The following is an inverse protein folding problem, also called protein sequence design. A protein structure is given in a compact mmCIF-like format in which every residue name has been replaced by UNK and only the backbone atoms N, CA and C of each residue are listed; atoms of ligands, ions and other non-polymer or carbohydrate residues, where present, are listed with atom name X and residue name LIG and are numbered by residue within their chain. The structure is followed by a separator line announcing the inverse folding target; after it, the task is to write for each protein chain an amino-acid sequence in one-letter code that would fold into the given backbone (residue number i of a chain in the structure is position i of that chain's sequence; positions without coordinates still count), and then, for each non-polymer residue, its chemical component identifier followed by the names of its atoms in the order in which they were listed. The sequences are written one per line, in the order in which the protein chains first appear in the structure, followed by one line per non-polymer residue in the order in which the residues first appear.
data_IF_464684945623
#
_entry.id   IF_464684945623
#
_cell.length_a   1.000
_cell.length_b   1.000
_cell.length_c   1.000
_cell.angle_alpha   90.00
_cell.angle_beta   90.00
_cell.angle_gamma   90.00
#
_symmetry.space_group_name_H-M   'P 1'
#
loop_
_entity.id
_entity.type
_entity.pdbx_description
1 polymer ?
#
# COMPACT_ATOMS: atom_id res chain seq x y z
N UNK A 1 -41.07 -29.78 45.48
CA UNK A 1 -39.72 -29.83 44.89
C UNK A 1 -39.06 -31.02 44.80
N UNK A 2 -39.46 -31.62 43.43
CA UNK A 2 -38.87 -33.12 42.65
C UNK A 2 -37.72 -32.85 42.54
N UNK A 3 -36.36 -33.59 43.65
CA UNK A 3 -35.13 -33.33 42.52
C UNK A 3 -34.99 -34.95 42.00
N UNK A 4 -35.03 -34.92 40.37
CA UNK A 4 -34.49 -35.76 39.66
C UNK A 4 -33.04 -36.23 40.11
N UNK A 5 -32.87 -37.48 40.87
CA UNK A 5 -31.66 -37.77 41.43
C UNK A 5 -31.31 -38.55 39.78
N UNK A 6 -29.93 -38.27 38.72
CA UNK A 6 -29.32 -38.54 37.98
C UNK A 6 -28.72 -39.78 38.32
N UNK A 7 -29.26 -41.22 38.57
CA UNK A 7 -28.38 -42.19 39.07
C UNK A 7 -26.86 -42.62 38.45
N UNK A 8 -25.75 -42.27 38.58
CA UNK A 8 -24.76 -42.69 38.10
C UNK A 8 -24.58 -43.85 38.18
N UNK A 9 -25.33 -44.57 36.93
CA UNK A 9 -25.06 -46.11 36.58
C UNK A 9 -23.80 -46.27 35.95
N UNK A 10 -23.40 -47.62 36.17
CA UNK A 10 -21.84 -47.75 35.43
C UNK A 10 -22.00 -47.92 33.47
N UNK A 11 -21.04 -47.60 33.37
CA UNK A 11 -21.43 -47.35 31.92
C UNK A 11 -20.88 -49.24 31.68
N UNK A 12 -21.78 -49.63 30.39
CA UNK A 12 -21.89 -50.97 30.23
C UNK A 12 -20.59 -51.17 29.12
N UNK A 13 -20.24 -52.80 29.42
CA UNK A 13 -19.03 -53.06 28.40
C UNK A 13 -19.23 -52.65 27.01
N UNK A 14 -20.85 -52.96 26.64
CA UNK A 14 -21.34 -52.81 25.27
C UNK A 14 -22.50 -52.06 24.74
N UNK A 15 -22.57 -51.66 23.81
CA UNK A 15 -23.66 -51.11 23.35
C UNK A 15 -24.42 -51.88 22.53
N UNK A 16 -25.60 -52.29 22.32
CA UNK A 16 -26.39 -53.49 21.24
C UNK A 16 -26.90 -52.94 20.02
N UNK A 17 -27.07 -51.68 20.09
CA UNK A 17 -27.49 -50.27 19.42
C UNK A 17 -26.62 -49.19 19.05
N UNK A 18 -25.67 -48.72 19.59
CA UNK A 18 -25.27 -47.77 19.42
C UNK A 18 -23.73 -48.27 18.95
N UNK A 19 -23.72 -47.53 17.82
CA UNK A 19 -22.43 -47.89 16.88
C UNK A 19 -22.17 -49.22 15.30
N UNK A 20 -23.84 -49.81 15.71
CA UNK A 20 -23.85 -50.60 15.07
C UNK A 20 -24.80 -49.77 13.43
N UNK A 21 -25.37 -48.45 13.45
CA UNK A 21 -25.51 -47.84 12.33
C UNK A 21 -24.11 -47.44 11.29
N UNK A 22 -24.51 -47.20 10.35
CA UNK A 22 -23.50 -46.56 9.36
C UNK A 22 -23.09 -45.25 9.42
N UNK A 23 -21.35 -45.44 9.42
CA UNK A 23 -20.81 -44.59 10.27
C UNK A 23 -21.19 -43.29 9.43
N UNK A 24 -21.29 -41.82 9.34
CA UNK A 24 -21.33 -40.77 8.45
C UNK A 24 -20.02 -40.86 7.28
N UNK A 25 -20.55 -40.43 6.12
CA UNK A 25 -19.16 -39.98 5.34
C UNK A 25 -18.44 -38.82 5.93
N UNK A 26 -16.88 -38.89 5.41
CA UNK A 26 -16.55 -37.60 5.94
C UNK A 26 -16.21 -36.56 4.70
N UNK A 27 -16.31 -35.53 5.18
CA UNK A 27 -16.08 -34.72 3.36
C UNK A 27 -14.84 -34.51 2.96
N UNK A 28 -15.26 -34.95 1.94
CA UNK A 28 -13.85 -34.55 0.84
C UNK A 28 -13.43 -33.45 0.59
N UNK A 29 -14.32 -32.24 0.35
CA UNK A 29 -13.89 -30.87 0.10
C UNK A 29 -14.37 -30.19 1.01
N UNK A 30 -14.01 -28.61 0.54
CA UNK A 30 -14.44 -27.60 1.25
C UNK A 30 -15.84 -26.51 0.65
N UNK A 31 -16.30 -25.42 1.27
CA UNK A 31 -16.87 -24.41 0.75
C UNK A 31 -18.20 -25.06 0.31
N UNK A 32 -18.69 -24.22 -0.57
CA UNK A 32 -20.44 -24.64 -0.94
C UNK A 32 -20.04 -26.48 -1.69
N UNK A 33 -21.42 -26.37 -0.99
CA UNK A 33 -21.86 -28.10 -0.75
C UNK A 33 -20.35 -28.91 -0.65
N UNK A 34 -19.09 -28.38 0.43
CA UNK A 34 -18.34 -29.36 0.68
C UNK A 34 -17.42 -30.16 -0.56
N UNK A 35 -17.81 -29.10 -1.60
CA UNK A 35 -16.61 -29.64 -3.20
C UNK A 35 -15.70 -28.62 -3.63
N UNK A 36 -15.30 -27.64 -2.76
CA UNK A 36 -14.20 -27.00 -3.33
C UNK A 36 -12.71 -27.62 -3.03
N UNK A 37 -12.14 -27.85 -3.65
CA UNK A 37 -10.60 -28.28 -3.13
C UNK A 37 -10.25 -26.90 -3.25
N UNK A 38 -8.59 -27.71 -2.09
CA UNK A 38 -7.82 -26.73 -1.30
C UNK A 38 -6.38 -26.43 -2.52
N UNK A 39 -6.85 -24.82 -2.94
CA UNK A 39 -5.76 -24.90 -4.12
C UNK A 39 -5.49 -23.44 -4.18
N UNK A 40 -4.44 -23.02 -4.57
CA UNK A 40 -4.23 -21.36 -4.57
C UNK A 40 -5.29 -21.27 -5.74
N UNK A 41 -5.63 -19.65 -5.14
CA UNK A 41 -7.05 -18.90 -4.67
C UNK A 41 -6.49 -17.24 -5.76
N UNK A 42 -7.33 -16.84 -6.29
CA UNK A 42 -7.42 -15.47 -7.17
C UNK A 42 -7.05 -14.74 -6.25
N UNK A 43 -7.46 -15.18 -4.70
CA UNK A 43 -7.36 -14.08 -3.57
C UNK A 43 -5.69 -14.50 -2.46
N UNK A 44 -4.85 -15.08 -3.53
CA UNK A 44 -3.33 -14.94 -2.49
C UNK A 44 -2.75 -14.06 -3.04
N UNK A 45 -2.51 -13.17 -1.90
CA UNK A 45 -1.31 -12.20 -1.91
C UNK A 45 -0.38 -12.57 -3.04
N UNK A 46 0.38 -11.77 -3.74
CA UNK A 46 1.57 -11.32 -4.13
C UNK A 46 2.28 -10.31 -3.18
N UNK A 47 3.89 -10.99 -2.29
CA UNK A 47 4.58 -10.76 -1.44
C UNK A 47 6.04 -9.96 -2.19
N UNK A 48 6.03 -10.38 -3.71
CA UNK A 48 7.43 -10.17 -3.75
C UNK A 48 7.48 -8.85 -4.97
N UNK A 49 6.34 -8.07 -5.16
CA UNK A 49 5.98 -7.20 -6.19
C UNK A 49 5.55 -6.07 -5.22
N UNK A 50 6.68 -5.38 -4.67
CA UNK A 50 6.81 -3.87 -4.19
C UNK A 50 6.38 -3.79 -3.02
N UNK A 51 6.31 -2.88 -2.13
CA UNK A 51 6.32 -2.39 -0.65
C UNK A 51 4.51 -2.83 -0.17
N UNK A 52 3.75 -3.37 -1.00
CA UNK A 52 2.63 -3.24 -0.60
C UNK A 52 1.68 -4.78 -1.17
N UNK A 53 1.31 -5.74 -0.70
CA UNK A 53 1.05 -7.00 -0.85
C UNK A 53 0.02 -6.53 -2.05
N UNK A 54 0.14 -7.64 -3.26
CA UNK A 54 -0.64 -7.36 -4.25
C UNK A 54 -1.84 -8.52 -4.53
N UNK A 55 -3.34 -8.37 -4.61
CA UNK A 55 -3.95 -6.94 -4.19
C UNK A 55 -3.96 -6.76 -2.90
N UNK A 56 -4.25 -4.85 -2.49
CA UNK A 56 -3.69 -5.15 -1.34
C UNK A 56 -5.23 -5.70 -0.28
N UNK A 57 -4.87 -6.24 0.55
CA UNK A 57 -5.71 -7.01 2.29
C UNK A 57 -6.69 -5.23 2.26
N UNK A 58 -8.07 -5.90 2.74
CA UNK A 58 -8.62 -4.60 3.08
C UNK A 58 -7.87 -4.07 4.52
N UNK A 59 -7.45 -2.85 4.70
CA UNK A 59 -6.90 -1.89 5.80
C UNK A 59 -7.81 -0.93 5.72
N UNK A 60 -7.53 -0.87 7.53
CA UNK A 60 -9.06 0.79 7.88
C UNK A 60 -8.08 1.38 8.75
N UNK A 61 -8.06 2.76 8.54
CA UNK A 61 -6.93 3.68 9.18
C UNK A 61 -8.22 4.42 9.99
N UNK A 62 -8.32 4.43 11.05
CA UNK A 62 -9.38 5.03 12.39
C UNK A 62 -8.43 6.47 12.84
N UNK A 63 -9.78 7.03 13.80
CA UNK A 63 -8.88 7.98 14.00
C UNK A 63 -8.18 7.70 15.51
N UNK A 64 -8.35 6.93 16.28
CA UNK A 64 -7.23 6.00 17.52
C UNK A 64 -5.98 6.12 16.49
N UNK A 65 -5.84 5.76 14.98
CA UNK A 65 -4.24 5.51 14.52
C UNK A 65 -4.15 6.89 14.25
N UNK A 66 -4.61 8.10 13.76
CA UNK A 66 -4.48 9.26 13.81
C UNK A 66 -3.85 10.25 15.44
N UNK A 67 -4.94 9.62 16.19
CA UNK A 67 -3.89 10.32 17.87
C UNK A 67 -2.80 9.97 17.60
N UNK A 68 -2.54 8.65 17.53
CA UNK A 68 -1.05 7.78 18.18
C UNK A 68 -0.21 8.30 16.76
N UNK A 69 -0.22 8.76 15.47
CA UNK A 69 0.55 9.09 14.64
C UNK A 69 0.49 10.73 14.89
N UNK A 70 0.24 11.42 15.75
CA UNK A 70 0.31 12.92 15.91
C UNK A 70 1.69 12.76 17.18
N UNK A 71 1.10 12.21 18.08
CA UNK A 71 1.58 11.47 19.31
C UNK A 71 3.18 11.57 18.58
N UNK A 72 2.89 10.13 17.88
CA UNK A 72 4.57 9.54 17.39
C UNK A 72 5.33 10.73 16.62
N UNK A 73 4.92 11.61 15.82
CA UNK A 73 5.08 12.87 14.99
C UNK A 73 5.77 13.86 15.97
N UNK A 74 5.11 13.71 17.39
CA UNK A 74 5.30 14.96 18.17
C UNK A 74 7.03 14.78 18.77
N UNK A 75 6.93 13.18 19.25
CA UNK A 75 7.79 12.79 19.98
C UNK A 75 9.43 12.32 19.12
N UNK A 76 9.53 12.15 18.14
CA UNK A 76 9.98 12.21 17.23
C UNK A 76 11.02 13.65 16.80
N UNK A 77 10.26 14.28 16.95
CA UNK A 77 10.10 16.36 16.37
C UNK A 77 10.93 16.62 17.41
N UNK A 78 10.83 16.54 19.10
CA UNK A 78 10.84 16.87 20.04
C UNK A 78 12.73 16.14 20.27
N UNK A 79 12.84 14.80 19.82
CA UNK A 79 14.13 13.91 20.14
C UNK A 79 14.64 14.42 18.94
N UNK A 80 14.51 14.93 18.25
CA UNK A 80 15.60 15.67 16.91
C UNK A 80 15.59 14.61 15.66
N UNK A 81 14.79 13.06 16.21
CA UNK A 81 14.47 12.52 14.85
C UNK A 81 14.37 12.63 13.51
N UNK A 82 15.08 12.82 12.72
CA UNK A 82 14.76 13.10 11.67
C UNK A 82 14.69 12.09 9.81
N UNK A 83 15.34 10.91 10.56
CA UNK A 83 15.25 9.19 9.45
C UNK A 83 13.84 9.10 9.19
N UNK A 84 12.90 8.99 10.18
CA UNK A 84 11.70 8.65 9.78
C UNK A 84 11.14 9.32 8.81
N UNK A 85 11.15 10.76 9.00
CA UNK A 85 10.14 12.01 8.23
C UNK A 85 11.01 11.47 6.71
N UNK A 86 12.37 11.44 6.58
CA UNK A 86 12.89 11.63 5.30
C UNK A 86 12.61 9.96 4.55
N UNK A 87 12.74 8.69 4.98
CA UNK A 87 11.63 8.11 4.87
C UNK A 87 10.79 8.26 4.29
N UNK A 88 9.57 8.71 5.10
CA UNK A 88 8.35 9.06 4.32
C UNK A 88 8.32 10.09 3.17
N UNK A 89 9.14 10.82 3.29
CA UNK A 89 8.94 11.87 2.16
C UNK A 89 9.75 11.29 0.83
N UNK A 90 10.73 10.30 1.02
CA UNK A 90 11.28 9.77 0.14
C UNK A 90 10.45 9.00 -1.28
N UNK A 91 9.19 7.62 -0.27
CA UNK A 91 8.15 6.62 -0.62
C UNK A 91 7.06 8.04 -1.13
N UNK A 92 6.86 9.31 -0.65
CA UNK A 92 5.79 9.97 -1.29
C UNK A 92 6.33 10.62 -2.39
N UNK A 93 7.79 11.29 -2.63
CA UNK A 93 8.19 11.72 -3.63
C UNK A 93 8.11 10.58 -4.77
N UNK A 94 8.78 9.46 -4.57
CA UNK A 94 8.72 8.17 -5.40
C UNK A 94 7.07 8.08 -6.41
N UNK A 95 6.23 7.58 -5.66
CA UNK A 95 4.52 7.44 -5.85
C UNK A 95 3.55 8.28 -5.80
N UNK A 96 4.31 9.52 -5.41
CA UNK A 96 3.11 10.78 -5.46
C UNK A 96 3.62 11.67 -6.98
N UNK A 97 3.72 11.49 -7.72
CA UNK A 97 4.05 11.68 -9.19
C UNK A 97 3.07 11.74 -10.28
N UNK A 98 2.57 13.09 -10.73
CA UNK A 98 1.86 13.33 -11.43
C UNK A 98 1.35 12.16 -13.34
N UNK A 99 0.64 11.56 -12.95
CA UNK A 99 0.19 10.70 -14.07
C UNK A 99 0.44 10.85 -15.92
N UNK A 100 1.16 10.33 -16.62
CA UNK A 100 1.22 11.00 -17.92
C UNK A 100 -0.13 10.34 -18.45
N UNK A 101 -0.51 11.21 -19.64
CA UNK A 101 -1.92 11.41 -20.18
C UNK A 101 -1.92 9.55 -20.77
N UNK A 102 -2.62 9.14 -21.38
CA UNK A 102 -2.62 7.98 -21.88
C UNK A 102 -2.76 8.39 -23.67
N UNK A 103 -2.26 7.22 -24.60
CA UNK A 103 -2.43 7.49 -25.63
C UNK A 103 -3.77 7.48 -26.11
N UNK A 104 -4.64 7.69 -27.22
CA UNK A 104 -5.86 7.43 -27.78
C UNK A 104 -5.43 5.75 -28.17
N UNK A 105 -6.91 5.48 -28.02
CA UNK A 105 -7.19 3.54 -27.97
C UNK A 105 -6.74 2.90 -26.76
N UNK A 106 -5.45 3.71 -25.83
CA UNK A 106 -5.28 2.71 -24.56
C UNK A 106 -6.46 2.96 -23.46
N UNK A 107 -7.50 1.31 -23.65
CA UNK A 107 -8.26 1.68 -22.75
C UNK A 107 -7.97 -0.01 -21.56
N UNK A 108 -8.14 -0.12 -21.18
CA UNK A 108 -8.31 -1.08 -19.89
C UNK A 108 -9.61 -2.34 -20.67
N UNK A 109 -9.22 -3.48 -20.98
CA UNK A 109 -10.07 -4.42 -21.24
C UNK A 109 -11.18 -4.80 -20.71
N UNK A 110 -12.29 -4.87 -21.55
CA UNK A 110 -13.73 -5.30 -21.06
C UNK A 110 -13.53 -6.51 -20.81
N UNK A 111 -14.62 -7.23 -20.22
CA UNK A 111 -14.54 -8.77 -19.76
C UNK A 111 -15.70 -8.99 -21.51
N UNK A 112 -15.25 -9.79 -22.56
CA UNK A 112 -16.18 -10.28 -23.61
C UNK A 112 -17.54 -10.50 -23.27
N UNK A 113 -18.52 -9.73 -23.86
CA UNK A 113 -20.28 -10.54 -24.03
C UNK A 113 -20.34 -11.52 -24.94
N UNK A 114 -21.15 -12.42 -24.75
CA UNK A 114 -21.78 -13.53 -25.04
C UNK A 114 -21.02 -14.53 -24.58
N UNK A 115 -19.77 -14.34 -24.02
CA UNK A 115 -18.71 -16.06 -24.01
C UNK A 115 -19.38 -16.72 -22.32
N UNK A 116 -20.45 -15.93 -21.31
CA UNK A 116 -20.49 -16.63 -20.35
C UNK A 116 -22.08 -15.52 -19.91
N UNK A 117 -23.19 -16.55 -19.37
CA UNK A 117 -24.13 -15.81 -19.09
C UNK A 117 -23.71 -13.99 -17.95
N UNK A 118 -24.80 -13.24 -17.92
CA UNK A 118 -24.26 -12.22 -16.94
C UNK A 118 -23.87 -12.66 -15.07
N UNK A 119 -24.68 -13.21 -14.91
CA UNK A 119 -24.47 -13.42 -13.71
C UNK A 119 -23.62 -14.59 -13.25
N UNK A 120 -22.37 -15.02 -14.15
CA UNK A 120 -21.56 -16.39 -14.59
C UNK A 120 -20.11 -15.37 -13.35
N UNK A 121 -19.56 -16.07 -12.65
CA UNK A 121 -18.60 -15.85 -12.11
C UNK A 121 -17.26 -15.23 -12.64
N UNK A 122 -17.17 -15.78 -14.10
CA UNK A 122 -15.86 -15.63 -15.35
C UNK A 122 -15.63 -14.05 -14.99
N UNK A 123 -17.08 -13.09 -14.96
CA UNK A 123 -16.81 -11.50 -15.33
C UNK A 123 -15.71 -11.14 -14.34
N UNK A 124 -15.87 -11.19 -12.84
CA UNK A 124 -15.07 -10.96 -11.65
C UNK A 124 -13.86 -12.02 -11.89
N UNK A 125 -13.72 -13.38 -11.92
CA UNK A 125 -12.19 -13.75 -11.79
C UNK A 125 -11.00 -12.24 -13.38
N UNK A 126 -12.16 -12.52 -14.16
CA UNK A 126 -11.04 -11.85 -15.81
C UNK A 126 -11.05 -10.56 -14.60
N UNK A 127 -11.52 -9.82 -14.20
CA UNK A 127 -10.98 -8.29 -13.76
C UNK A 127 -9.87 -8.66 -12.30
N UNK A 128 -10.08 -9.66 -11.81
CA UNK A 128 -9.35 -10.20 -10.56
C UNK A 128 -7.91 -10.59 -11.00
N UNK A 129 -7.82 -11.27 -12.05
CA UNK A 129 -6.55 -11.36 -12.49
C UNK A 129 -5.87 -10.62 -13.60
N UNK A 130 -6.43 -9.67 -14.43
CA UNK A 130 -6.26 -8.76 -14.98
C UNK A 130 -5.20 -7.84 -14.06
N UNK A 131 -5.93 -6.90 -12.74
CA UNK A 131 -5.45 -6.05 -11.99
C UNK A 131 -4.42 -6.80 -11.52
N UNK A 132 -4.52 -8.21 -10.88
CA UNK A 132 -3.26 -9.08 -10.60
C UNK A 132 -2.18 -9.08 -11.30
N UNK A 133 -2.19 -9.17 -12.37
CA UNK A 133 -1.22 -9.15 -13.40
C UNK A 133 -0.70 -7.62 -13.29
N UNK A 134 -1.00 -6.69 -13.33
CA UNK A 134 -0.84 -5.23 -13.54
C UNK A 134 -0.47 -4.82 -12.51
N UNK A 135 0.29 -5.32 -11.41
CA UNK A 135 1.10 -4.92 -10.61
C UNK A 135 1.55 -3.22 -10.67
N UNK A 136 1.87 -2.62 -9.13
CA UNK A 136 2.12 -1.14 -9.31
C UNK A 136 3.83 -0.89 -9.74
N UNK A 137 3.99 -2.35 -9.93
CA UNK A 137 5.96 -2.22 -10.37
C UNK A 137 5.98 -1.70 -11.66
N UNK A 138 4.42 -2.52 -12.14
CA UNK A 138 4.08 -2.61 -14.10
C UNK A 138 3.60 -1.47 -14.64
N UNK A 139 3.21 -0.69 -13.86
CA UNK A 139 2.41 1.07 -14.02
C UNK A 139 3.48 1.75 -15.25
N UNK A 140 3.55 1.85 -16.02
CA UNK A 140 4.12 2.61 -17.51
C UNK A 140 3.98 4.24 -16.87
N UNK A 141 2.88 4.06 -17.11
CA UNK A 141 1.70 5.50 -16.67
C UNK A 141 1.99 6.70 -16.10
N UNK A 142 3.21 5.62 -14.56
CA UNK A 142 3.21 6.60 -13.75
C UNK A 142 4.85 6.97 -13.80
N UNK A 143 5.16 7.80 -13.72
CA UNK A 143 6.65 7.96 -13.98
C UNK A 143 7.61 7.89 -12.77
N UNK A 144 8.15 6.71 -12.39
CA UNK A 144 9.24 6.45 -11.06
C UNK A 144 10.57 6.35 -11.79
N UNK A 145 11.41 6.51 -10.36
CA UNK A 145 12.77 6.03 -10.75
C UNK A 145 13.83 7.43 -10.96
N UNK A 146 15.15 6.73 -10.40
CA UNK A 146 16.12 7.45 -10.39
C UNK A 146 16.07 9.09 -11.56
N UNK A 147 16.20 8.77 -12.80
CA UNK A 147 16.14 9.27 -13.67
C UNK A 147 14.84 10.30 -13.87
N UNK A 148 14.08 10.64 -13.40
CA UNK A 148 12.68 11.50 -13.15
C UNK A 148 13.00 12.84 -12.84
N UNK A 149 12.76 13.90 -13.36
CA UNK A 149 12.59 14.92 -12.53
C UNK A 149 11.06 15.63 -11.78
N UNK A 150 11.95 15.86 -10.53
CA UNK A 150 10.46 15.95 -9.73
C UNK A 150 10.50 17.74 -9.48
N UNK A 151 9.61 18.20 -10.12
CA UNK A 151 9.66 20.00 -9.88
C UNK A 151 8.76 20.28 -8.62
N UNK A 152 8.00 19.65 -8.29
CA UNK A 152 7.36 20.04 -6.96
C UNK A 152 7.54 19.55 -5.47
N UNK A 153 9.17 18.76 -5.80
CA UNK A 153 9.30 17.94 -4.36
C UNK A 153 10.88 18.40 -4.50
N UNK A 154 11.20 18.21 -2.96
CA UNK A 154 12.52 18.51 -2.28
C UNK A 154 13.85 17.25 -2.79
N UNK A 155 14.36 17.53 -3.29
CA UNK A 155 15.40 16.43 -3.65
C UNK A 155 16.39 15.33 -2.79
N UNK A 156 16.93 16.49 -1.53
CA UNK A 156 17.47 16.24 -0.81
C UNK A 156 17.27 16.69 0.79
N UNK A 157 17.48 15.92 1.65
CA UNK A 157 17.10 16.13 2.95
C UNK A 157 18.01 17.43 3.59
N UNK A 158 19.02 17.98 2.79
CA UNK A 158 19.85 18.89 3.15
C UNK A 158 18.27 20.18 2.76
N UNK A 159 17.98 20.02 2.10
CA UNK A 159 16.91 21.04 1.43
C UNK A 159 15.22 21.19 2.47
N UNK A 160 15.21 20.21 3.27
CA UNK A 160 14.07 20.46 4.53
C UNK A 160 14.52 21.38 5.72
N UNK A 161 13.50 21.84 6.48
CA UNK A 161 13.31 22.80 7.29
C UNK A 161 14.86 22.86 8.05
N UNK A 162 14.47 21.60 8.89
CA UNK A 162 15.30 21.11 9.79
C UNK A 162 16.83 21.16 9.68
N UNK A 163 17.39 21.69 8.43
CA UNK A 163 19.15 22.14 8.08
C UNK A 163 19.42 23.33 7.33
N UNK A 164 17.92 24.24 8.24
CA UNK A 164 18.27 25.92 7.88
C UNK A 164 19.67 26.27 8.62
N UNK A 165 20.02 25.78 9.53
CA UNK A 165 21.14 26.25 9.94
C UNK A 165 22.49 26.22 9.11
N UNK A 166 22.35 24.85 8.26
CA UNK A 166 23.53 24.81 7.34
C UNK A 166 22.69 25.71 6.01
N UNK A 167 22.22 25.85 5.77
CA UNK A 167 21.93 26.87 4.65
C UNK A 167 22.23 28.16 4.85
N UNK A 168 21.96 29.16 6.49
CA UNK A 168 22.63 30.18 6.66
C UNK A 168 23.96 30.20 6.60
N UNK A 169 24.96 29.18 6.65
CA UNK A 169 26.35 29.27 6.85
C UNK A 169 26.84 29.21 5.76
N UNK A 170 26.00 28.38 4.96
CA UNK A 170 27.02 28.74 2.83
C UNK A 170 26.06 29.88 2.42
N UNK A 171 25.49 30.51 3.01
CA UNK A 171 25.05 31.70 2.28
C UNK A 171 25.96 32.86 2.47
N UNK A 172 26.40 33.14 3.84
CA UNK A 172 27.15 33.98 4.73
C UNK A 172 28.85 33.42 3.44
N UNK A 173 29.21 32.30 3.10
CA UNK A 173 30.18 32.17 2.26
C UNK A 173 29.77 32.63 0.81
N UNK A 174 28.61 32.62 0.23
CA UNK A 174 28.67 33.57 -1.01
C UNK A 174 28.10 34.80 -0.99
N UNK A 175 29.18 35.35 -0.46
CA UNK A 175 28.72 37.07 -0.47
C UNK A 175 28.99 37.45 -2.50
N UNK A 176 28.53 38.48 -2.39
CA UNK A 176 28.43 38.89 -3.60
C UNK A 176 29.87 39.42 -4.31
N UNK A 177 30.21 38.89 -5.62
CA UNK A 177 31.00 38.98 -6.66
C UNK A 177 29.97 40.43 -7.79
N UNK A 178 29.76 41.04 -7.43
CA UNK A 178 29.92 42.91 -8.28
C UNK A 178 28.93 43.80 -7.53
N UNK A 179 29.68 44.39 -6.69
CA UNK A 179 29.39 46.18 -6.82
C UNK A 179 30.48 46.74 -7.12
N UNK A 180 30.60 46.92 -8.57
CA UNK A 180 31.83 47.90 -9.29
C UNK A 180 31.26 48.91 -9.35
N UNK A 181 31.77 49.94 -8.63
CA UNK A 181 31.63 51.23 -7.82
C UNK A 181 32.46 51.50 -9.03
N UNK A 182 31.59 53.05 -10.19
CA UNK A 182 32.42 53.59 -11.28
C UNK A 182 31.65 54.60 -11.82
N UNK A 183 31.74 55.42 -10.86
CA UNK A 183 31.40 56.74 -10.99
C UNK A 183 32.53 57.29 -12.05
N UNK A 184 32.67 57.16 -13.29
CA UNK A 184 33.19 58.01 -14.59
C UNK A 184 32.50 59.42 -14.63
N UNK A 185 32.81 60.35 -14.25
CA UNK A 185 32.12 61.85 -14.24
C UNK A 185 32.97 62.51 -15.99
N UNK A 186 32.53 62.27 -16.70
CA UNK A 186 32.85 62.84 -18.48
C UNK A 186 32.41 64.11 -18.24
N UNK A 187 33.65 65.31 -18.16
CA UNK A 187 33.65 66.75 -18.42
C UNK A 187 33.83 67.38 -19.81
N UNK A 188 32.76 67.55 -20.22
CA UNK A 188 33.15 68.69 -21.96
C UNK A 188 34.25 69.37 -21.57
N UNK A 189 34.82 69.84 -22.39
CA UNK A 189 35.39 71.19 -22.47
C UNK A 189 34.46 71.78 -23.49
N UNK A 190 34.55 73.20 -22.82
CA UNK A 190 34.66 74.37 -24.16
C UNK A 190 36.24 74.70 -24.22
#
# INVERSE_FOLDING_TARGET
MRRTLVGCTATPEKYTILGTTHPHPRRTGFGRDNKMRSKPSDNVAWYDKGPVEWLPRPVRLTHDHLDRLRAWMMRETLEGRTEAFDRIRALHREWSQHVLMPVLGDVEPRFPTNLFKQNHCAKRRFLVRWHKANTPEHWVWMPRGPAMVTPLHRSHPSQFPENWRQLTRQSNLSGPLHSMDGGEKRGLPV
#
